data_IF_525253450266
#
_entry.id   IF_525253450266
#
_cell.length_a   1.000
_cell.length_b   1.000
_cell.length_c   1.000
_cell.angle_alpha   90.00
_cell.angle_beta   90.00
_cell.angle_gamma   90.00
#
_symmetry.space_group_name_H-M   'P 1'
#
loop_
_entity.id
_entity.type
_entity.pdbx_description
1 polymer ?
#
# COMPACT_ATOMS: atom_id res chain seq x y z
N UNK A 1 -3.84 14.25 14.80
CA UNK A 1 -3.19 12.93 14.54
C UNK A 1 -4.41 12.44 14.09
N UNK A 2 -5.54 11.61 12.29
CA UNK A 2 -6.07 11.37 12.04
C UNK A 2 -6.70 9.44 13.29
N UNK A 3 -7.97 9.98 13.58
CA UNK A 3 -8.03 8.61 14.20
C UNK A 3 -9.44 7.52 13.29
N UNK A 4 -9.65 8.08 12.49
CA UNK A 4 -10.98 7.61 11.26
C UNK A 4 -10.62 8.33 10.12
N UNK A 5 -11.25 7.00 8.76
CA UNK A 5 -11.07 7.32 7.33
C UNK A 5 -12.38 8.11 7.20
N UNK A 6 -12.55 8.16 6.22
CA UNK A 6 -14.00 9.14 5.45
C UNK A 6 -13.98 8.13 4.69
N UNK A 7 -15.34 8.22 4.37
CA UNK A 7 -16.55 6.96 3.35
C UNK A 7 -15.45 7.22 1.54
N UNK A 8 -15.20 8.46 1.43
CA UNK A 8 -14.55 8.74 -0.16
C UNK A 8 -12.98 8.08 0.19
N UNK A 9 -12.12 8.23 0.90
CA UNK A 9 -11.04 7.32 1.37
C UNK A 9 -11.31 5.77 1.26
N UNK A 10 -12.62 5.36 1.77
CA UNK A 10 -12.74 3.50 1.83
C UNK A 10 -12.86 3.63 0.28
N UNK A 11 -13.97 3.84 -0.43
CA UNK A 11 -14.52 4.32 -1.57
C UNK A 11 -12.62 4.01 -2.75
N UNK A 12 -11.90 5.23 -2.46
CA UNK A 12 -10.91 5.16 -2.84
C UNK A 12 -10.18 3.56 -3.25
N UNK A 13 -9.81 3.32 -2.12
CA UNK A 13 -9.36 2.31 -1.65
C UNK A 13 -9.62 1.13 -2.49
N UNK A 14 -11.05 0.80 -2.47
CA UNK A 14 -11.83 0.01 -2.96
C UNK A 14 -11.88 0.21 -4.63
N UNK A 15 -11.71 0.78 -4.82
CA UNK A 15 -11.57 1.36 -6.34
C UNK A 15 -10.26 0.58 -7.01
N UNK A 16 -9.56 0.71 -6.10
CA UNK A 16 -8.21 0.72 -6.52
C UNK A 16 -7.98 -1.10 -6.53
N UNK A 17 -8.74 -1.48 -4.93
CA UNK A 17 -8.90 -3.29 -5.38
C UNK A 17 -9.52 -3.69 -6.48
N UNK A 18 -10.70 -2.77 -6.76
CA UNK A 18 -11.38 -3.41 -8.02
C UNK A 18 -10.51 -3.37 -9.15
N UNK A 19 -9.86 -2.46 -9.55
CA UNK A 19 -8.88 -2.24 -10.84
C UNK A 19 -7.62 -3.49 -10.63
N UNK A 20 -7.48 -3.66 -9.50
CA UNK A 20 -6.77 -4.98 -9.21
C UNK A 20 -7.00 -6.25 -10.11
N UNK A 21 -8.46 -6.59 -9.79
CA UNK A 21 -9.09 -7.65 -10.01
C UNK A 21 -9.28 -7.42 -12.32
N UNK A 22 -8.68 -6.55 -12.31
CA UNK A 22 -8.78 -6.48 -14.17
C UNK A 22 -7.29 -6.40 -14.66
N UNK A 23 -6.77 -6.09 -13.65
CA UNK A 23 -5.29 -6.26 -14.24
C UNK A 23 -4.26 -7.67 -14.07
N UNK A 24 -3.69 -7.92 -15.71
CA UNK A 24 -3.43 -9.01 -15.38
C UNK A 24 -1.91 -9.10 -15.15
N UNK A 25 -1.54 -8.25 -15.06
CA UNK A 25 -0.09 -7.75 -14.51
C UNK A 25 -0.06 -8.59 -12.88
N UNK A 26 -1.24 -8.24 -12.03
CA UNK A 26 -0.95 -8.24 -11.25
C UNK A 26 -0.92 -9.82 -10.44
N UNK A 27 -0.61 -10.63 -9.47
CA UNK A 27 -0.87 -11.82 -8.83
C UNK A 27 -1.62 -11.83 -7.24
N UNK A 28 -1.83 -13.26 -6.77
CA UNK A 28 -2.69 -12.88 -5.28
C UNK A 28 -1.63 -11.84 -4.40
N UNK A 29 -0.09 -11.83 -4.86
CA UNK A 29 0.94 -11.65 -3.87
C UNK A 29 0.86 -9.82 -3.79
N UNK A 30 0.50 -9.32 -4.77
CA UNK A 30 0.63 -8.13 -4.96
C UNK A 30 -0.85 -7.54 -4.05
N UNK A 31 -1.96 -8.11 -4.30
CA UNK A 31 -3.35 -7.96 -3.29
C UNK A 31 -3.13 -7.89 -2.08
N UNK A 32 -2.50 -9.52 -1.63
CA UNK A 32 -1.95 -9.62 -0.15
C UNK A 32 -1.08 -8.21 0.29
N UNK A 33 0.08 -7.95 -0.40
CA UNK A 33 0.52 -6.67 -0.06
C UNK A 33 0.15 -5.26 -0.13
N UNK A 34 -1.15 -5.10 -1.25
CA UNK A 34 -1.92 -4.33 -0.84
C UNK A 34 -2.85 -3.84 0.24
N UNK A 35 -3.24 -5.04 1.03
CA UNK A 35 -4.20 -5.28 2.10
C UNK A 35 -3.30 -5.31 3.14
N UNK A 36 -1.99 -5.69 3.06
CA UNK A 36 -1.31 -5.31 4.45
C UNK A 36 -1.02 -3.57 4.80
N UNK A 37 -0.79 -3.00 3.35
CA UNK A 37 -0.56 -1.68 3.51
C UNK A 37 -1.73 -0.73 3.96
N UNK A 38 -3.29 -1.56 4.15
CA UNK A 38 -4.47 -0.91 3.95
C UNK A 38 -4.34 -0.90 6.04
N UNK A 39 -3.40 -1.91 6.30
CA UNK A 39 -3.59 -2.03 7.84
C UNK A 39 -2.10 -1.28 8.59
N UNK A 40 -1.27 -0.85 7.59
CA UNK A 40 -0.32 0.16 7.87
C UNK A 40 -0.80 1.32 7.99
N UNK A 41 -1.68 1.79 7.00
CA UNK A 41 -2.25 3.23 7.01
C UNK A 41 -3.81 3.24 7.91
N UNK A 42 -4.36 2.24 8.37
CA UNK A 42 -4.94 2.28 9.89
C UNK A 42 -4.70 2.78 10.78
N UNK A 43 -3.61 1.51 11.03
CA UNK A 43 -2.49 1.74 12.22
C UNK A 43 -1.86 3.39 12.38
N UNK A 44 -1.55 4.11 11.46
CA UNK A 44 -0.72 5.39 11.24
C UNK A 44 -2.27 6.46 11.32
N UNK A 45 -3.17 6.19 11.62
CA UNK A 45 -4.09 6.96 12.21
C UNK A 45 -4.80 7.13 10.25
N UNK A 46 -4.82 6.60 9.74
CA UNK A 46 -5.22 6.75 8.30
C UNK A 46 -4.42 8.17 7.64
N UNK A 47 -3.47 8.56 8.15
CA UNK A 47 -2.94 9.48 7.44
C UNK A 47 -1.49 9.26 6.26
N UNK A 48 -1.81 10.06 5.14
CA UNK A 48 -0.96 10.26 4.07
C UNK A 48 0.22 11.14 4.15
N UNK A 49 1.56 10.95 3.89
CA UNK A 49 2.14 9.29 3.66
C UNK A 49 1.85 8.66 5.16
N UNK A 50 2.14 7.32 5.26
CA UNK A 50 2.51 7.07 6.29
C UNK A 50 3.99 5.63 6.48
N UNK A 51 4.35 5.67 7.05
CA UNK A 51 5.65 4.35 7.38
C UNK A 51 5.47 3.39 7.52
N UNK A 52 6.25 2.69 7.08
CA UNK A 52 5.97 1.11 6.55
C UNK A 52 7.24 0.59 6.46
N UNK A 53 7.65 -0.47 7.37
CA UNK A 53 9.05 -1.43 7.38
C UNK A 53 8.57 -3.07 6.40
N UNK A 54 9.79 -3.11 5.69
CA UNK A 54 9.56 -4.01 4.90
C UNK A 54 9.36 -5.51 6.20
N UNK A 55 9.88 -5.73 7.28
CA UNK A 55 9.51 -6.57 8.60
C UNK A 55 8.34 -7.07 8.83
N UNK A 56 7.54 -5.65 8.87
CA UNK A 56 5.89 -5.75 9.26
C UNK A 56 5.44 -6.01 8.26
N UNK A 57 5.28 -5.58 6.90
CA UNK A 57 4.63 -5.95 5.59
C UNK A 57 4.33 -7.42 4.91
N UNK A 58 5.93 -7.79 4.87
CA UNK A 58 5.84 -9.30 4.92
C UNK A 58 5.27 -10.05 5.75
N UNK A 59 5.20 -9.66 7.29
CA UNK A 59 4.51 -10.73 8.22
C UNK A 59 3.22 -10.29 8.17
N UNK A 60 2.54 -9.37 7.63
CA UNK A 60 0.87 -9.47 7.12
C UNK A 60 0.31 -9.91 5.79
N UNK A 61 1.46 -9.46 5.24
CA UNK A 61 1.15 -9.75 3.39
C UNK A 61 1.24 -11.65 3.33
N UNK A 62 2.50 -12.15 4.14
CA UNK A 62 2.72 -13.60 4.15
C UNK A 62 3.98 -13.52 2.90
N UNK A 63 4.37 -12.53 2.62
CA UNK A 63 5.72 -12.76 1.83
C UNK A 63 6.87 -13.25 2.28
N UNK A 64 7.10 -14.34 1.99
CA UNK A 64 8.46 -15.12 2.79
C UNK A 64 9.83 -14.48 1.95
N UNK A 65 9.74 -14.10 0.78
CA UNK A 65 10.73 -13.59 0.36
C UNK A 65 11.14 -12.14 -0.07
N UNK A 66 12.20 -11.78 0.24
CA UNK A 66 13.24 -10.28 0.50
C UNK A 66 12.73 -9.71 -0.73
N UNK A 67 13.35 -11.28 -1.75
CA UNK A 67 13.12 -10.64 -3.58
C UNK A 67 11.56 -10.34 -3.80
N UNK A 68 11.08 -11.18 -3.47
CA UNK A 68 9.15 -10.89 -4.05
C UNK A 68 8.80 -9.80 -3.58
N UNK A 69 9.57 -9.55 -2.18
CA UNK A 69 8.68 -8.08 -1.20
C UNK A 69 9.01 -7.12 -2.12
N UNK A 70 10.28 -6.83 -2.82
CA UNK A 70 10.87 -5.83 -3.93
C UNK A 70 10.34 -5.66 -4.69
N UNK A 71 10.39 -6.91 -5.78
CA UNK A 71 9.54 -6.51 -6.60
C UNK A 71 7.86 -6.32 -6.37
N UNK A 72 7.35 -6.56 -6.03
CA UNK A 72 5.86 -6.68 -5.62
C UNK A 72 5.58 -4.94 -5.32
N UNK A 73 6.04 -4.40 -4.35
CA UNK A 73 6.10 -3.02 -3.76
C UNK A 73 6.83 -2.07 -5.02
N UNK A 74 7.86 -2.34 -5.73
CA UNK A 74 7.74 -1.74 -6.75
C UNK A 74 7.12 -1.50 -7.91
N UNK A 75 6.42 -2.72 -7.91
CA UNK A 75 5.05 -2.85 -9.13
C UNK A 75 3.95 -2.14 -8.97
N UNK A 76 3.75 -2.37 -7.55
CA UNK A 76 2.49 -1.18 -7.48
C UNK A 76 2.94 -0.16 -7.21
N UNK A 77 4.01 0.68 -7.11
CA UNK A 77 4.09 1.83 -7.58
C UNK A 77 4.27 2.14 -8.92
N UNK A 78 4.86 1.18 -9.55
CA UNK A 78 5.02 1.50 -10.95
C UNK A 78 3.53 1.65 -11.99
N UNK A 79 3.07 0.93 -11.23
CA UNK A 79 1.56 0.38 -11.94
C UNK A 79 0.45 1.46 -11.52
N UNK A 80 1.00 2.21 -10.63
CA UNK A 80 -0.03 3.22 -10.07
C UNK A 80 -1.16 2.82 -8.99
N UNK A 81 -0.98 1.63 -8.06
CA UNK A 81 -1.72 1.82 -7.02
C UNK A 81 -1.18 2.34 -6.04
N UNK A 82 0.05 2.77 -5.93
CA UNK A 82 0.88 3.47 -4.80
C UNK A 82 1.72 4.26 -5.18
N UNK A 83 2.56 5.05 -4.10
CA UNK A 83 3.99 6.25 -4.62
C UNK A 83 5.01 5.70 -3.37
N UNK A 84 6.10 4.84 -3.96
CA UNK A 84 6.41 4.08 -2.64
C UNK A 84 8.19 5.11 -2.50
N UNK A 85 8.24 5.25 -1.06
CA UNK A 85 9.26 6.83 -1.13
C UNK A 85 9.96 5.69 -0.21
N UNK A 86 11.13 4.83 -0.68
CA UNK A 86 12.19 4.46 0.13
C UNK A 86 13.23 4.90 0.98
N UNK A 87 13.09 4.57 2.60
CA UNK A 87 14.50 4.91 3.02
C UNK A 87 15.57 4.62 3.32
N UNK A 88 16.60 4.79 3.20
CA UNK A 88 17.81 3.86 3.78
C UNK A 88 18.35 4.57 4.66
N UNK A 89 17.43 5.10 5.84
CA UNK A 89 17.48 5.24 7.58
C UNK A 89 16.96 4.32 7.68
N UNK A 90 18.09 3.53 8.68
CA UNK A 90 17.30 2.25 9.40
C UNK A 90 16.45 2.44 9.84
N UNK A 91 15.61 3.32 10.68
CA UNK A 91 15.06 3.60 11.87
C UNK A 91 14.20 4.13 11.71
N UNK A 92 13.89 4.90 9.95
CA UNK A 92 12.86 5.97 10.01
C UNK A 92 11.70 5.16 9.13
N UNK A 93 12.13 3.76 8.68
CA UNK A 93 11.11 2.88 7.47
C UNK A 93 10.85 4.02 6.33
N UNK A 94 10.09 3.05 5.65
CA UNK A 94 9.29 3.84 4.21
C UNK A 94 8.60 4.60 4.10
N UNK A 95 7.98 5.43 3.25
CA UNK A 95 6.50 5.68 2.80
C UNK A 95 6.18 5.58 1.69
N UNK A 96 4.75 5.89 2.28
CA UNK A 96 3.65 4.94 1.03
C UNK A 96 2.63 6.18 0.98
N UNK A 97 2.38 6.76 0.17
CA UNK A 97 1.63 7.69 -0.02
C UNK A 97 0.24 6.96 -1.17
N UNK A 98 -0.95 7.08 -0.71
CA UNK A 98 -2.10 7.21 -1.87
C UNK A 98 -1.51 7.64 -3.39
N UNK A 99 -2.42 6.87 -4.56
CA UNK A 99 -2.43 8.02 -5.62
C UNK A 99 -2.78 9.41 -5.46
N UNK A 100 -2.53 10.23 -6.04
CA UNK A 100 -3.28 11.32 -6.30
C UNK A 100 -4.40 11.48 -6.85
N UNK A 101 -5.62 11.88 -6.07
CA UNK A 101 -6.95 11.51 -6.52
C UNK A 101 -8.00 10.56 -6.41
N UNK A 102 -7.13 9.30 -6.38
CA UNK A 102 -7.51 8.09 -5.72
C UNK A 102 -9.59 8.25 -4.82
N UNK A 103 -9.18 9.21 -3.98
CA UNK A 103 -10.49 9.19 -3.17
C UNK A 103 -11.77 10.52 -4.17
N UNK A 104 -11.53 10.74 -4.95
CA UNK A 104 -12.43 11.75 -5.76
C UNK A 104 -12.73 10.78 -6.85
N UNK A 105 -12.27 9.36 -7.07
CA UNK A 105 -12.33 8.46 -8.44
C UNK A 105 -14.06 7.69 -7.93
N UNK A 106 -15.12 8.37 -7.07
CA UNK A 106 -15.99 7.86 -6.82
C UNK A 106 -16.75 7.78 -8.03
#
# INVERSE_FOLDING_TARGET
>A
MRSSVSAQELAGYGKLLKRMREDVRLNATHVSLFTALFVHWQRNGFASPFAVTRRELMGFSKIGSIATYHKCIRELDAFGYIRYQPSYHPKLGSQVYWPAGWEAAG
#
